data_IF_969076589489
#
_entry.id   IF_969076589489
#
_cell.length_a   1.000
_cell.length_b   1.000
_cell.length_c   1.000
_cell.angle_alpha   90.00
_cell.angle_beta   90.00
_cell.angle_gamma   90.00
#
_symmetry.space_group_name_H-M   'P 1'
#
loop_
_entity.id
_entity.type
_entity.pdbx_description
1 polymer ?
#
# COMPACT_ATOMS: atom_id res chain seq x y z
N UNK A 1 -7.73 19.09 16.74
CA UNK A 1 -5.96 18.31 17.19
C UNK A 1 -5.20 19.24 18.51
N UNK A 2 -5.03 20.27 18.41
CA UNK A 2 -4.48 20.89 19.28
C UNK A 2 -4.91 21.13 20.69
N UNK A 3 -5.91 20.60 20.94
CA UNK A 3 -6.83 20.57 22.10
C UNK A 3 -6.10 19.49 23.35
N UNK A 4 -5.59 18.60 22.53
CA UNK A 4 -5.21 17.16 23.33
C UNK A 4 -3.33 17.37 23.95
N UNK A 5 -2.99 18.11 23.48
CA UNK A 5 -1.59 18.18 23.37
C UNK A 5 -1.17 19.37 24.54
N UNK A 6 -0.24 18.92 25.39
CA UNK A 6 0.50 19.66 26.59
C UNK A 6 1.06 20.96 25.47
N UNK A 7 1.19 21.82 26.55
CA UNK A 7 1.64 23.32 26.15
C UNK A 7 2.90 23.43 25.92
N UNK A 8 3.83 23.35 25.24
CA UNK A 8 5.14 23.19 24.73
C UNK A 8 5.55 22.05 23.78
N UNK A 9 4.75 21.07 23.12
CA UNK A 9 5.13 20.14 22.30
C UNK A 9 5.36 20.87 20.51
N UNK A 10 6.28 20.56 20.11
CA UNK A 10 6.13 21.36 18.57
C UNK A 10 5.72 20.15 17.36
N UNK A 11 5.02 20.40 16.95
CA UNK A 11 4.78 20.03 15.55
C UNK A 11 5.53 20.57 14.69
N UNK A 12 6.30 19.16 13.63
CA UNK A 12 7.06 19.85 12.83
C UNK A 12 6.35 19.90 11.34
N UNK A 13 4.82 19.20 11.25
CA UNK A 13 3.96 19.10 9.99
C UNK A 13 3.20 18.05 10.49
N UNK A 14 2.22 18.10 8.92
CA UNK A 14 1.32 17.38 8.86
C UNK A 14 1.63 16.13 7.90
N UNK A 15 1.66 15.20 7.84
CA UNK A 15 1.64 14.07 6.82
C UNK A 15 0.65 13.41 6.51
N UNK A 16 0.35 13.64 5.47
CA UNK A 16 -0.99 12.53 4.86
C UNK A 16 -0.35 11.80 3.80
N UNK A 17 -1.05 10.69 4.00
CA UNK A 17 -0.86 9.24 3.55
C UNK A 17 -2.05 9.31 2.80
N UNK A 18 -2.60 9.08 1.34
CA UNK A 18 -3.91 8.94 0.70
C UNK A 18 -3.59 8.25 -0.61
N UNK A 19 -4.36 7.81 -1.10
CA UNK A 19 -4.84 7.34 -2.90
C UNK A 19 -4.54 8.26 -3.29
N UNK A 20 -3.21 8.53 -4.74
CA UNK A 20 -3.20 9.29 -6.04
C UNK A 20 -4.56 9.06 -6.31
N UNK A 21 -5.02 10.03 -7.67
CA UNK A 21 -5.99 9.87 -8.27
C UNK A 21 -7.11 9.06 -7.96
N UNK A 22 -7.93 9.40 -7.04
CA UNK A 22 -8.93 8.82 -6.15
C UNK A 22 -10.26 8.99 -7.07
N UNK A 23 -9.95 9.99 -8.05
CA UNK A 23 -11.33 10.63 -9.04
C UNK A 23 -11.16 9.06 -10.19
N UNK A 24 -10.16 8.37 -10.26
CA UNK A 24 -10.45 7.50 -10.67
C UNK A 24 -10.99 5.93 -10.76
N UNK A 25 -11.07 5.86 -9.18
CA UNK A 25 -11.52 4.94 -8.48
C UNK A 25 -13.37 4.76 -7.85
N UNK A 26 -13.91 5.53 -8.86
CA UNK A 26 -15.33 5.52 -8.38
C UNK A 26 -16.02 4.85 -8.59
N UNK A 27 -15.51 3.52 -9.35
CA UNK A 27 -16.33 2.45 -9.97
C UNK A 27 -15.86 1.07 -8.51
N UNK A 28 -14.70 1.02 -7.88
CA UNK A 28 -14.19 0.62 -6.79
C UNK A 28 -15.22 0.88 -5.65
N UNK A 29 -15.31 2.11 -4.95
CA UNK A 29 -15.67 2.05 -4.05
C UNK A 29 -17.39 2.37 -4.57
N UNK A 30 -17.57 2.24 -5.30
CA UNK A 30 -19.35 2.13 -5.73
C UNK A 30 -19.85 3.93 -5.28
N UNK A 31 -19.29 4.37 -5.37
CA UNK A 31 -19.28 6.04 -5.74
C UNK A 31 -20.38 6.19 -7.13
N UNK A 32 -21.43 7.54 -7.17
CA UNK A 32 -21.94 7.83 -8.15
C UNK A 32 -20.82 8.38 -9.20
N UNK A 33 -20.90 8.43 -10.81
CA UNK A 33 -20.12 8.65 -11.54
C UNK A 33 -19.98 10.45 -11.39
N UNK A 34 -18.32 10.78 -11.49
CA UNK A 34 -18.31 12.24 -11.14
C UNK A 34 -18.61 12.91 -9.73
N UNK A 35 -18.99 11.84 -8.66
CA UNK A 35 -18.54 12.25 -7.53
C UNK A 35 -17.54 12.63 -6.78
N UNK A 36 -16.28 12.04 -7.28
CA UNK A 36 -14.99 12.15 -6.87
C UNK A 36 -14.59 13.30 -7.97
N UNK A 37 -14.49 13.43 -8.90
CA UNK A 37 -14.49 14.67 -10.28
C UNK A 37 -13.67 15.95 -9.28
N UNK A 38 -14.29 16.67 -8.24
CA UNK A 38 -13.54 17.52 -7.88
C UNK A 38 -12.65 17.34 -6.84
N UNK A 39 -11.91 16.30 -6.95
CA UNK A 39 -10.74 15.96 -6.06
C UNK A 39 -9.62 16.31 -7.07
N UNK A 40 -9.93 15.98 -8.69
CA UNK A 40 -8.69 16.34 -9.29
C UNK A 40 -7.92 17.90 -9.05
N UNK A 41 -8.82 18.60 -8.85
CA UNK A 41 -8.39 20.12 -8.52
C UNK A 41 -7.80 20.61 -6.90
N UNK A 42 -8.27 19.54 -6.03
CA UNK A 42 -7.45 20.15 -4.77
C UNK A 42 -6.45 19.59 -3.92
N UNK A 43 -5.41 20.65 -4.49
CA UNK A 43 -4.45 20.65 -3.61
C UNK A 43 -4.40 20.13 -1.65
N UNK A 44 -4.55 19.21 -1.69
CA UNK A 44 -5.01 18.37 -0.20
C UNK A 44 -3.79 19.31 0.57
N UNK A 45 -2.62 19.24 0.64
CA UNK A 45 -1.55 19.92 1.19
C UNK A 45 -1.73 21.26 1.28
N UNK A 46 -1.77 21.85 0.62
CA UNK A 46 -1.96 23.03 0.59
C UNK A 46 -3.18 23.80 1.19
N UNK A 47 -4.38 23.07 1.34
CA UNK A 47 -5.47 23.15 2.55
C UNK A 47 -5.52 22.99 4.03
N UNK A 48 -4.55 21.49 3.37
CA UNK A 48 -4.45 21.30 5.36
C UNK A 48 -3.19 22.59 5.73
N UNK A 49 -2.19 22.88 5.08
CA UNK A 49 -1.32 23.64 5.24
C UNK A 49 -1.79 25.09 5.59
N UNK A 50 -2.81 24.98 5.06
CA UNK A 50 -4.00 26.38 4.79
C UNK A 50 -4.42 26.57 6.21
N UNK A 51 -5.32 25.56 6.48
CA UNK A 51 -6.03 25.10 7.96
C UNK A 51 -5.14 25.34 9.43
N UNK A 52 -4.16 24.07 8.76
CA UNK A 52 -3.33 24.31 9.97
C UNK A 52 -2.48 24.71 11.07
N UNK A 53 -1.64 25.72 9.74
CA UNK A 53 -0.31 26.11 9.52
C UNK A 53 0.59 25.89 9.78
N UNK A 54 0.58 24.34 9.65
CA UNK A 54 1.82 23.69 9.84
C UNK A 54 2.24 23.37 8.36
N UNK A 55 3.36 22.80 7.71
CA UNK A 55 3.67 22.91 6.56
C UNK A 55 2.72 21.02 6.52
N UNK A 56 2.58 20.66 5.36
CA UNK A 56 1.58 19.42 5.06
C UNK A 56 2.39 18.96 3.95
N UNK A 57 2.99 17.23 3.70
CA UNK A 57 3.04 16.45 3.12
C UNK A 57 2.45 15.66 2.73
N UNK A 58 2.41 15.37 1.50
CA UNK A 58 1.38 14.04 0.77
C UNK A 58 2.52 12.86 0.07
N UNK A 59 2.05 12.07 0.06
CA UNK A 59 2.09 10.52 -0.42
C UNK A 59 1.14 9.88 -0.65
N UNK A 60 1.30 8.78 -1.50
CA UNK A 60 0.68 7.72 -1.76
C UNK A 60 1.09 6.87 -0.21
N UNK A 61 -0.50 6.21 -0.13
CA UNK A 61 -0.72 5.64 0.89
C UNK A 61 0.19 4.26 1.29
N UNK A 62 0.29 3.59 -0.13
CA UNK A 62 0.80 2.44 0.45
C UNK A 62 2.48 2.60 -0.34
N UNK A 63 3.41 3.61 -0.57
CA UNK A 63 4.65 4.47 -0.71
C UNK A 63 4.96 4.87 0.99
N UNK A 64 3.72 5.42 1.65
CA UNK A 64 4.10 5.96 2.66
C UNK A 64 4.39 4.41 3.90
N UNK A 65 3.23 3.48 3.90
CA UNK A 65 3.71 2.32 4.50
C UNK A 65 4.99 1.54 4.52
N UNK A 66 5.45 1.68 2.84
CA UNK A 66 6.80 1.08 2.53
C UNK A 66 7.93 1.85 3.51
N UNK A 67 7.52 3.07 3.40
CA UNK A 67 8.74 4.18 4.10
C UNK A 67 8.51 4.10 5.71
N UNK A 68 7.16 3.47 6.33
CA UNK A 68 7.27 3.08 7.27
C UNK A 68 7.86 1.83 7.80
N UNK A 69 7.69 1.04 7.11
CA UNK A 69 8.77 -0.58 7.12
C UNK A 69 9.82 -0.55 7.09
N UNK A 70 10.35 0.74 6.47
CA UNK A 70 11.67 0.65 5.98
C UNK A 70 12.43 1.47 7.14
N UNK A 71 11.30 2.11 8.07
CA UNK A 71 12.39 2.87 9.00
C UNK A 71 11.96 2.18 10.47
N UNK A 72 11.09 1.30 10.06
CA UNK A 72 11.43 -0.12 11.11
C UNK A 72 12.20 -0.95 11.28
N UNK A 73 12.88 -0.97 10.11
CA UNK A 73 13.88 -2.25 9.91
C UNK A 73 15.82 -1.83 10.66
N UNK A 74 15.94 -2.87 11.19
CA UNK A 74 17.57 -2.59 11.21
C UNK A 74 18.26 -2.33 10.71
N UNK A 75 18.80 -1.40 10.64
CA UNK A 75 19.78 -1.20 9.30
C UNK A 75 20.82 -2.00 9.73
N UNK A 76 20.68 -2.48 8.05
CA UNK A 76 21.50 -3.84 7.35
C UNK A 76 21.33 -4.95 7.20
N UNK A 77 19.88 -5.21 7.49
CA UNK A 77 19.12 -6.11 6.98
C UNK A 77 18.21 -5.51 5.83
N UNK A 78 18.61 -6.39 5.05
CA UNK A 78 18.04 -6.31 3.56
C UNK A 78 17.40 -4.99 2.97
N UNK A 79 18.25 -4.19 2.47
CA UNK A 79 18.34 -2.92 2.05
C UNK A 79 17.25 -2.88 1.13
N UNK A 80 17.07 -4.01 0.55
CA UNK A 80 16.09 -3.47 -1.03
C UNK A 80 14.91 -4.58 -1.12
N UNK A 81 14.07 -4.22 -1.27
CA UNK A 81 12.81 -4.85 -1.23
C UNK A 81 11.52 -4.63 -1.96
N UNK A 82 11.17 -5.28 -2.50
CA UNK A 82 9.32 -5.35 -2.59
C UNK A 82 8.34 -4.98 -1.50
N UNK A 83 7.76 -4.29 -1.93
CA UNK A 83 6.41 -3.90 -0.95
C UNK A 83 5.41 -4.21 -1.34
N UNK A 84 4.16 -4.96 -0.51
CA UNK A 84 2.66 -4.78 -0.77
C UNK A 84 1.90 -4.35 0.44
N UNK A 85 1.09 -3.82 0.13
CA UNK A 85 0.18 -3.79 1.69
C UNK A 85 -1.61 -3.87 1.32
N UNK A 86 -1.78 -5.23 1.69
CA UNK A 86 -3.02 -5.34 1.86
C UNK A 86 -4.10 -4.29 2.47
N UNK A 87 -4.59 -3.38 1.70
CA UNK A 87 -5.25 -2.86 2.77
C UNK A 87 -6.57 -3.08 1.82
N UNK A 88 -7.75 -1.90 2.26
CA UNK A 88 -8.61 -1.57 1.35
C UNK A 88 -8.95 -1.91 -0.21
N UNK A 89 -7.75 -1.30 -0.93
CA UNK A 89 -6.90 -1.52 -1.73
C UNK A 89 -5.54 -2.19 -1.61
N UNK A 90 -5.01 -2.88 -2.53
CA UNK A 90 -3.86 -3.42 -2.67
C UNK A 90 -2.96 -2.51 -3.29
N UNK A 91 -2.20 -1.96 -2.41
CA UNK A 91 -0.63 -1.25 -3.25
C UNK A 91 0.32 -1.92 -2.38
N UNK A 92 1.37 -0.70 -2.83
CA UNK A 92 3.18 -1.37 -2.86
C UNK A 92 3.84 -0.04 -2.80
N UNK A 93 5.36 -0.29 -2.53
CA UNK A 93 6.17 0.67 -2.72
C UNK A 93 7.58 -0.22 -3.18
N UNK A 94 8.60 0.54 -3.62
CA UNK A 94 9.74 -0.10 -3.62
C UNK A 94 10.83 0.74 -3.05
N UNK A 95 12.08 -0.21 -2.45
CA UNK A 95 12.89 -0.10 -1.68
C UNK A 95 14.10 -0.45 -2.54
N UNK A 96 15.29 0.69 -2.48
CA UNK A 96 16.49 0.04 -3.50
C UNK A 96 17.83 0.97 -3.33
N UNK A 97 18.62 0.36 -2.67
CA UNK A 97 19.95 1.09 -1.99
C UNK A 97 19.82 1.40 -0.43
N UNK A 98 18.54 1.16 -0.18
CA UNK A 98 17.97 1.42 1.63
C UNK A 98 16.95 2.40 1.58
N UNK A 99 16.70 2.87 0.09
CA UNK A 99 15.98 4.25 -0.29
C UNK A 99 14.96 3.92 -0.81
N UNK A 100 13.80 4.89 -0.36
CA UNK A 100 12.30 4.53 -0.95
C UNK A 100 12.48 4.91 -2.58
N UNK A 101 12.12 4.28 -3.25
CA UNK A 101 12.14 4.35 -5.06
C UNK A 101 10.86 5.01 -5.67
N UNK A 102 11.30 6.20 -5.83
CA UNK A 102 9.57 6.94 -5.91
C UNK A 102 9.77 6.87 -7.06
N UNK A 103 10.25 6.71 -8.29
CA UNK A 103 10.37 6.91 -9.74
C UNK A 103 10.07 7.98 -10.07
N UNK A 104 9.64 8.16 -11.40
CA UNK A 104 9.85 9.65 -12.22
C UNK A 104 8.38 10.32 -11.72
N UNK A 105 7.29 9.54 -11.28
CA UNK A 105 5.93 10.57 -10.81
C UNK A 105 5.78 10.27 -9.05
N UNK A 106 6.55 9.79 -9.01
CA UNK A 106 5.76 9.42 -7.51
C UNK A 106 5.21 8.07 -7.74
N UNK A 107 5.63 6.98 -8.27
CA UNK A 107 4.57 6.04 -8.80
C UNK A 107 4.68 4.68 -8.91
N UNK A 108 5.65 4.47 -8.64
CA UNK A 108 6.87 3.28 -8.16
C UNK A 108 6.22 2.33 -7.16
N UNK A 109 5.84 0.86 -7.19
CA UNK A 109 5.69 0.31 -7.14
C UNK A 109 4.14 0.33 -6.56
N UNK A 110 3.22 1.04 -7.86
CA UNK A 110 1.76 1.11 -8.45
C UNK A 110 1.44 -0.76 -8.21
N UNK A 111 1.88 -1.57 -7.56
CA UNK A 111 1.74 -3.23 -7.76
C UNK A 111 0.47 -3.25 -7.84
N UNK A 112 -0.89 -2.86 -7.17
CA UNK A 112 -2.03 -2.98 -7.62
C UNK A 112 -2.30 -2.82 -9.04
N UNK A 113 -2.56 -2.41 -10.07
CA UNK A 113 -2.03 -2.06 -11.34
C UNK A 113 -1.40 -2.97 -12.18
N UNK A 114 -0.90 -4.38 -11.31
CA UNK A 114 -0.07 -5.25 -12.19
C UNK A 114 -1.22 -5.91 -12.55
N UNK A 115 -1.03 -6.20 -14.37
CA UNK A 115 -1.95 -6.97 -14.68
C UNK A 115 -1.57 -8.59 -14.44
N UNK A 116 -2.30 -9.19 -13.72
CA UNK A 116 -2.11 -10.66 -13.29
C UNK A 116 -3.24 -11.53 -14.22
N UNK A 117 -2.84 -13.04 -14.16
CA UNK A 117 -3.94 -13.94 -15.04
C UNK A 117 -4.40 -15.11 -13.87
N UNK A 118 -5.49 -14.78 -13.62
CA UNK A 118 -6.53 -15.76 -12.11
C UNK A 118 -7.47 -15.62 -12.62
N UNK A 119 -7.77 -17.35 -12.98
CA UNK A 119 -9.42 -17.60 -12.94
C UNK A 119 -9.37 -17.79 -14.73
N UNK A 120 -8.48 -17.95 -15.49
CA UNK A 120 -8.64 -17.91 -16.83
C UNK A 120 -8.50 -16.48 -17.48
N UNK A 121 -8.46 -15.76 -17.07
CA UNK A 121 -8.48 -14.19 -17.71
C UNK A 121 -7.29 -13.34 -16.61
N UNK A 122 -6.82 -12.41 -17.69
CA UNK A 122 -6.00 -11.06 -17.30
C UNK A 122 -7.03 -10.07 -16.61
N UNK A 123 -6.61 -9.63 -15.57
CA UNK A 123 -7.01 -8.68 -14.44
C UNK A 123 -6.03 -7.74 -13.36
N UNK A 124 -6.70 -6.74 -13.17
CA UNK A 124 -5.53 -6.08 -12.04
C UNK A 124 -5.49 -6.70 -10.74
N UNK A 125 -4.16 -6.74 -10.09
CA UNK A 125 -4.16 -7.45 -8.86
C UNK A 125 -4.78 -6.82 -7.44
N UNK A 126 -5.45 -5.82 -8.37
CA UNK A 126 -6.30 -4.77 -6.99
C UNK A 126 -8.10 -5.85 -7.11
N UNK A 127 -8.36 -6.35 -8.08
CA UNK A 127 -9.68 -7.02 -8.21
C UNK A 127 -9.39 -8.33 -7.55
N UNK A 128 -8.16 -8.76 -7.27
CA UNK A 128 -7.83 -9.96 -6.23
C UNK A 128 -8.04 -9.78 -4.99
N UNK A 129 -6.59 -9.04 -4.83
CA UNK A 129 -5.73 -8.99 -3.30
C UNK A 129 -6.28 -7.86 -2.68
N UNK A 130 -7.41 -7.05 -2.99
CA UNK A 130 -7.88 -5.91 -1.81
C UNK A 130 -8.85 -6.26 -0.76
N UNK A 131 -9.09 -6.04 0.25
CA UNK A 131 -9.64 -6.51 1.27
C UNK A 131 -11.47 -6.05 0.72
N UNK A 132 -11.38 -5.09 -0.20
CA UNK A 132 -12.55 -4.82 -0.65
C UNK A 132 -13.13 -5.41 -1.15
N UNK A 133 -12.50 -6.34 -1.80
CA UNK A 133 -12.75 -7.66 -2.57
C UNK A 133 -13.69 -8.72 -1.65
N UNK A 134 -12.89 -9.05 -0.43
CA UNK A 134 -13.61 -9.46 0.52
C UNK A 134 -15.05 -8.81 1.50
N UNK A 135 -14.95 -8.36 1.12
CA UNK A 135 -15.98 -7.22 2.01
C UNK A 135 -17.28 -7.28 1.04
N UNK A 136 -17.23 -7.09 -0.41
CA UNK A 136 -18.16 -7.17 -0.94
C UNK A 136 -18.44 -8.64 -1.53
N UNK A 137 -18.29 -9.55 -1.37
CA UNK A 137 -18.39 -10.94 -0.69
C UNK A 137 -19.09 -11.20 0.52
N UNK A 138 -18.66 -10.99 1.26
CA UNK A 138 -19.23 -10.71 2.83
C UNK A 138 -21.35 -10.12 2.41
N UNK A 139 -21.02 -8.64 1.95
CA UNK A 139 -21.92 -8.39 1.70
C UNK A 139 -23.27 -9.19 0.84
N UNK A 140 -22.24 -9.67 -0.09
CA UNK A 140 -23.62 -10.22 -0.92
C UNK A 140 -23.59 -12.05 -0.01
N UNK A 141 -23.50 -12.37 0.59
CA UNK A 141 -23.71 -13.08 1.33
C UNK A 141 -24.58 -13.08 2.63
N UNK A 142 -25.05 -11.41 2.69
CA UNK A 142 -25.05 -11.17 3.67
C UNK A 142 -24.70 -11.00 5.17
N UNK A 143 -23.44 -11.39 4.90
CA UNK A 143 -22.92 -11.20 6.28
C UNK A 143 -22.26 -9.79 6.80
N UNK A 144 -22.14 -9.34 8.15
CA UNK A 144 -21.24 -7.66 8.60
C UNK A 144 -20.20 -8.35 7.96
N UNK A 145 -19.79 -6.63 7.35
CA UNK A 145 -17.86 -6.40 6.65
C UNK A 145 -17.39 -5.86 8.10
N UNK A 146 -18.20 -5.34 9.20
CA UNK A 146 -17.59 -4.60 10.54
C UNK A 146 -16.47 -5.08 10.83
N UNK A 147 -16.24 -5.88 11.06
CA UNK A 147 -15.32 -7.16 11.18
C UNK A 147 -13.81 -7.31 10.72
N UNK A 148 -13.64 -6.73 9.33
CA UNK A 148 -12.88 -5.94 8.63
C UNK A 148 -12.44 -4.41 8.89
N UNK A 149 -12.93 -4.29 9.71
CA UNK A 149 -12.38 -2.95 10.51
C UNK A 149 -11.42 -3.05 11.56
N UNK A 150 -11.33 -4.37 12.41
CA UNK A 150 -10.86 -4.42 13.01
C UNK A 150 -9.55 -5.65 12.78
N UNK A 151 -8.40 -5.12 12.82
CA UNK A 151 -7.40 -6.29 12.45
C UNK A 151 -6.92 -7.28 13.42
N UNK A 152 -7.11 -6.58 14.86
CA UNK A 152 -6.99 -7.48 15.84
C UNK A 152 -8.18 -9.15 16.02
N UNK A 153 -9.05 -8.82 15.56
CA UNK A 153 -10.52 -9.64 15.38
C UNK A 153 -10.14 -11.30 15.02
N UNK A 154 -10.91 -11.70 15.37
CA UNK A 154 -11.25 -13.11 14.75
C UNK A 154 -11.67 -13.02 13.98
N UNK A 155 -11.01 -13.57 12.39
CA UNK A 155 -11.67 -13.87 11.16
C UNK A 155 -11.99 -15.25 11.00
N UNK A 156 -12.18 -15.62 11.66
CA UNK A 156 -12.51 -17.45 11.44
C UNK A 156 -13.64 -18.02 11.55
N UNK A 157 -14.41 -16.62 11.99
CA UNK A 157 -15.92 -16.95 11.90
C UNK A 157 -16.86 -16.76 10.37
N UNK A 158 -15.84 -15.76 9.26
CA UNK A 158 -16.11 -15.31 8.43
C UNK A 158 -16.62 -17.00 7.28
N UNK A 159 -15.50 -17.59 7.63
CA UNK A 159 -15.40 -19.03 6.79
C UNK A 159 -15.30 -18.85 5.51
N UNK A 160 -16.49 -19.49 4.66
CA UNK A 160 -16.03 -19.82 3.41
C UNK A 160 -15.27 -18.77 2.59
N UNK A 161 -15.96 -17.27 2.73
CA UNK A 161 -15.79 -15.97 1.96
C UNK A 161 -14.22 -16.22 1.74
N UNK A 162 -13.86 -15.99 3.35
CA UNK A 162 -12.28 -16.01 3.52
C UNK A 162 -11.24 -16.41 2.85
N UNK A 163 -11.99 -17.99 3.32
CA UNK A 163 -11.23 -18.70 2.17
C UNK A 163 -10.59 -18.73 0.57
N UNK A 164 -11.75 -18.31 0.17
CA UNK A 164 -12.11 -18.03 -1.44
C UNK A 164 -11.13 -17.02 -1.28
N UNK A 165 -11.43 -16.01 -0.78
CA UNK A 165 -10.58 -14.56 -0.90
C UNK A 165 -9.08 -14.86 -0.98
N UNK A 166 -8.27 -15.70 0.52
CA UNK A 166 -6.93 -15.65 0.52
C UNK A 166 -6.84 -16.68 -0.19
N UNK A 167 -7.06 -17.54 -0.69
CA UNK A 167 -7.00 -18.43 -2.73
C UNK A 167 -6.92 -17.45 -3.38
N UNK A 168 -7.52 -16.52 -3.53
CA UNK A 168 -7.60 -15.78 -5.18
C UNK A 168 -6.17 -14.63 -4.62
N UNK A 169 -6.11 -14.15 -3.50
CA UNK A 169 -4.97 -13.01 -3.13
C UNK A 169 -3.94 -13.70 -3.31
N UNK A 170 -3.61 -14.93 -2.61
CA UNK A 170 -2.38 -16.38 -2.84
C UNK A 170 -2.14 -16.89 -3.80
N UNK A 171 -2.80 -16.86 -5.07
CA UNK A 171 -2.63 -17.09 -5.89
C UNK A 171 -2.26 -15.88 -7.79
N UNK A 172 -2.69 -14.85 -6.94
CA UNK A 172 -2.84 -13.21 -7.88
C UNK A 172 -1.53 -12.89 -6.97
N UNK A 173 -0.93 -12.76 -6.16
CA UNK A 173 0.14 -12.04 -5.32
C UNK A 173 1.40 -13.17 -6.47
N UNK A 174 1.33 -14.49 -5.92
CA UNK A 174 2.43 -15.36 -6.37
C UNK A 174 2.24 -15.19 -7.96
N UNK A 175 1.96 -14.61 -8.98
CA UNK A 175 2.01 -14.33 -10.34
C UNK A 175 2.25 -12.67 -10.39
N UNK A 176 1.81 -11.91 -9.55
CA UNK A 176 2.98 -10.50 -9.46
C UNK A 176 4.15 -10.54 -9.04
N UNK A 177 4.50 -11.54 -7.86
CA UNK A 177 5.87 -11.47 -7.04
C UNK A 177 6.62 -11.92 -8.10
N UNK A 178 6.46 -13.44 -9.00
CA UNK A 178 7.25 -13.76 -9.99
C UNK A 178 7.84 -12.37 -11.02
N UNK A 179 6.35 -12.09 -11.40
CA UNK A 179 6.68 -10.93 -12.48
C UNK A 179 7.44 -9.70 -12.31
N UNK A 180 7.24 -9.35 -10.68
CA UNK A 180 8.38 -8.37 -10.39
C UNK A 180 9.61 -8.84 -10.18
N UNK A 181 10.28 -10.01 -9.92
CA UNK A 181 11.18 -10.48 -9.81
C UNK A 181 12.04 -10.58 -10.64
N UNK A 182 11.27 -10.83 -12.07
CA UNK A 182 12.08 -10.84 -13.49
C UNK A 182 12.53 -9.31 -14.00
N UNK A 183 12.06 -8.33 -13.47
CA UNK A 183 12.22 -6.90 -13.77
C UNK A 183 13.01 -6.28 -13.22
N UNK A 184 13.07 -6.56 -11.27
CA UNK A 184 13.85 -6.19 -10.53
C UNK A 184 14.79 -7.11 -9.65
N UNK A 185 15.98 -7.64 -9.75
CA UNK A 185 16.27 -8.81 -8.72
C UNK A 185 15.82 -8.49 -6.62
N UNK A 186 15.51 -8.36 -6.29
CA UNK A 186 15.14 -7.92 -5.20
C UNK A 186 15.68 -9.01 -3.91
N UNK A 187 16.50 -9.17 -2.60
CA UNK A 187 16.92 -10.10 -2.08
C UNK A 187 15.34 -10.31 -1.15
N UNK A 188 14.29 -9.45 -1.15
CA UNK A 188 13.06 -9.34 -0.31
C UNK A 188 11.80 -9.49 -0.66
N UNK A 189 11.01 -10.02 -1.22
CA UNK A 189 9.48 -9.48 -0.94
C UNK A 189 8.83 -9.12 0.66
N UNK A 190 8.23 -7.85 0.87
CA UNK A 190 7.80 -8.01 2.25
C UNK A 190 6.01 -7.84 1.89
N UNK A 191 5.18 -8.51 2.66
CA UNK A 191 3.77 -8.57 2.47
C UNK A 191 3.10 -8.29 4.05
N UNK A 192 2.37 -6.94 3.77
CA UNK A 192 1.94 -6.34 5.11
C UNK A 192 0.74 -6.22 4.70
N UNK A 193 -0.38 -5.84 5.76
CA UNK A 193 -1.86 -5.56 5.76
C UNK A 193 -2.73 -4.99 6.73
N UNK A 194 -3.77 -4.65 6.17
CA UNK A 194 -4.79 -3.99 7.49
C UNK A 194 -5.94 -5.49 7.85
N UNK A 195 -5.08 -6.25 8.44
CA UNK A 195 -5.92 -7.99 8.75
C UNK A 195 -5.10 -8.53 9.60
N UNK A 196 -5.48 -9.76 10.70
CA UNK A 196 -4.90 -10.17 11.60
C UNK A 196 -3.49 -10.99 11.19
N UNK A 197 -2.42 -10.73 12.18
CA UNK A 197 -1.56 -11.34 11.82
C UNK A 197 -1.63 -12.93 11.17
N UNK A 198 -2.59 -13.85 11.73
CA UNK A 198 -3.23 -15.50 11.60
C UNK A 198 -2.98 -15.32 10.01
N UNK A 199 -4.03 -14.43 9.83
CA UNK A 199 -4.85 -14.17 8.21
C UNK A 199 -3.69 -13.81 7.12
N UNK A 200 -2.48 -12.79 7.70
CA UNK A 200 -1.62 -12.51 6.82
C UNK A 200 -0.70 -13.51 6.73
N UNK A 201 -0.42 -14.29 7.80
CA UNK A 201 0.76 -15.81 7.79
C UNK A 201 0.34 -16.75 6.92
N UNK A 202 -1.21 -17.41 7.05
CA UNK A 202 -1.53 -18.47 5.39
C UNK A 202 -1.27 -17.58 4.49
N UNK A 203 -1.74 -16.53 4.15
CA UNK A 203 -1.93 -15.95 3.22
C UNK A 203 0.18 -15.74 2.31
N UNK A 204 1.02 -15.75 3.41
CA UNK A 204 2.21 -15.75 2.82
C UNK A 204 2.68 -17.08 2.60
N UNK A 205 2.29 -18.47 3.23
CA UNK A 205 2.25 -19.30 3.50
C UNK A 205 1.26 -19.98 2.15
N UNK A 206 1.00 -19.86 1.88
CA UNK A 206 -0.17 -19.90 0.30
C UNK A 206 0.81 -19.69 -0.36
N UNK A 207 1.14 -18.22 -1.05
CA UNK A 207 1.91 -17.55 -1.76
C UNK A 207 3.31 -18.48 -2.31
N UNK A 208 4.15 -18.69 -0.98
CA UNK A 208 5.27 -19.19 -0.76
C UNK A 208 5.23 -20.82 -1.84
N UNK A 209 3.64 -21.72 -1.78
CA UNK A 209 3.70 -22.59 -1.90
C UNK A 209 3.30 -22.24 -3.41
N UNK A 210 2.35 -21.64 -4.19
CA UNK A 210 2.40 -21.24 -5.34
C UNK A 210 3.14 -21.17 -6.35
N UNK A 211 4.06 -19.67 -5.81
CA UNK A 211 5.48 -19.86 -6.38
C UNK A 211 5.97 -21.12 -6.34
N UNK A 212 6.11 -21.74 -5.67
CA UNK A 212 7.49 -23.10 -5.97
C UNK A 212 6.76 -23.99 -6.75
N UNK A 213 5.43 -23.88 -7.46
CA UNK A 213 4.86 -24.34 -8.81
C UNK A 213 4.94 -23.67 -9.87
N UNK A 214 5.21 -22.59 -9.82
CA UNK A 214 6.00 -21.78 -11.49
C UNK A 214 7.10 -21.79 -11.93
N UNK A 215 6.96 -21.77 -12.97
CA UNK A 215 8.86 -21.64 -13.49
C UNK A 215 9.12 -20.43 -13.14
N UNK A 216 10.50 -20.51 -12.38
CA UNK A 216 11.37 -19.53 -12.29
C UNK A 216 12.87 -19.52 -12.95
N UNK A 217 12.99 -20.42 -13.65
CA UNK A 217 14.29 -20.61 -14.21
C UNK A 217 14.90 -19.16 -14.96
N UNK A 218 16.11 -18.85 -14.35
CA UNK A 218 16.50 -17.39 -14.30
C UNK A 218 16.38 -16.67 -13.38
N UNK A 219 15.65 -16.44 -12.05
CA UNK A 219 15.61 -15.74 -11.35
C UNK A 219 16.25 -16.46 -10.19
N UNK A 220 16.67 -15.00 -8.97
CA UNK A 220 17.43 -15.14 -8.48
C UNK A 220 16.48 -15.99 -7.15
N UNK A 221 17.32 -16.49 -6.22
CA UNK A 221 16.21 -17.06 -4.83
C UNK A 221 15.74 -15.71 -4.23
N UNK A 222 15.08 -15.53 -3.63
CA UNK A 222 14.47 -14.64 -3.09
C UNK A 222 13.59 -14.96 -1.93
N UNK A 223 13.47 -14.32 -0.49
CA UNK A 223 12.67 -14.20 0.52
C UNK A 223 11.23 -13.85 0.50
N UNK A 224 10.45 -14.03 0.92
CA UNK A 224 8.84 -13.60 0.67
C UNK A 224 8.54 -13.82 2.84
N UNK A 225 8.77 -12.63 3.02
CA UNK A 225 8.39 -12.27 4.54
C UNK A 225 7.34 -11.41 4.95
N UNK A 226 6.43 -11.41 6.27
CA UNK A 226 5.55 -10.74 6.68
C UNK A 226 5.96 -9.06 6.96
N UNK A 227 5.80 -8.41 6.38
CA UNK A 227 5.99 -7.00 6.86
C UNK A 227 5.94 -6.66 8.76
N UNK A 228 6.27 -5.88 8.98
CA UNK A 228 6.71 -5.31 10.74
C UNK A 228 5.42 -4.67 11.06
N UNK A 229 4.57 -3.93 11.04
CA UNK A 229 3.46 -2.98 11.49
C UNK A 229 2.38 -3.52 11.11
N UNK A 230 1.76 -3.68 10.49
CA UNK A 230 0.49 -3.99 10.16
C UNK A 230 -0.34 -2.46 9.73
N UNK A 231 -1.87 -3.00 10.42
CA UNK A 231 -2.78 -1.62 9.89
C UNK A 231 -2.34 -0.42 10.10
N UNK A 232 -1.15 0.08 10.88
CA UNK A 232 -1.11 1.16 11.09
C UNK A 232 0.05 1.80 9.93
N UNK A 233 0.51 1.07 9.32
CA UNK A 233 1.82 1.43 8.83
C UNK A 233 1.39 2.29 7.74
N UNK A 234 0.35 3.11 7.13
CA UNK A 234 0.19 4.15 6.35
C UNK A 234 0.28 5.06 7.45
N UNK A 235 -0.91 5.25 8.25
CA UNK A 235 -0.63 6.33 9.26
C UNK A 235 0.65 6.48 10.03
N UNK A 236 1.56 5.71 10.02
CA UNK A 236 2.79 5.76 10.69
C UNK A 236 3.88 6.42 9.28
N UNK A 237 3.76 5.66 8.55
CA UNK A 237 4.12 6.36 7.28
C UNK A 237 3.99 8.19 6.41
N UNK A 238 2.74 8.22 6.83
CA UNK A 238 2.03 9.51 6.79
C UNK A 238 2.61 10.62 7.71
N UNK A 239 2.78 10.24 9.01
CA UNK A 239 3.28 10.94 10.30
C UNK A 239 5.04 10.99 10.10
N UNK A 240 5.60 10.05 9.73
CA UNK A 240 7.24 10.44 9.41
C UNK A 240 7.23 10.85 8.22
N UNK A 241 6.65 11.74 7.56
CA UNK A 241 6.89 12.59 6.38
C UNK A 241 7.25 13.76 6.64
N UNK A 242 6.50 14.61 7.27
CA UNK A 242 7.73 15.91 7.92
C UNK A 242 9.00 15.48 8.73
N UNK A 243 9.29 13.86 9.36
CA UNK A 243 10.09 13.74 10.21
C UNK A 243 11.10 13.47 8.97
N UNK A 244 10.97 12.98 7.78
CA UNK A 244 11.84 12.77 6.97
C UNK A 244 12.51 14.03 6.16
N UNK A 245 11.17 14.87 5.76
CA UNK A 245 11.62 15.94 5.08
C UNK A 245 12.69 17.16 5.88
N UNK A 246 12.61 16.92 7.16
CA UNK A 246 13.20 18.12 7.81
C UNK A 246 14.78 17.60 8.07
N UNK A 247 15.01 15.96 8.19
CA UNK A 247 15.74 15.38 9.31
C UNK A 247 16.97 14.49 8.06
N UNK A 248 16.38 14.08 7.29
CA UNK A 248 16.87 13.06 5.82
C UNK A 248 17.65 14.36 5.01
N UNK A 249 18.77 13.49 4.68
CA UNK A 249 19.98 13.88 3.43
C UNK A 249 19.52 14.40 1.96
N UNK A 250 17.78 13.70 1.87
CA UNK A 250 17.45 13.46 0.51
C UNK A 250 15.54 13.65 0.50
N UNK A 251 15.08 14.87 0.23
CA UNK A 251 13.74 15.35 0.79
C UNK A 251 12.78 14.88 -0.54
N UNK A 252 13.66 14.97 -1.71
CA UNK A 252 13.12 14.53 -3.21
C UNK A 252 12.30 13.05 -3.32
N UNK A 253 12.86 12.26 -2.43
CA UNK A 253 12.48 11.02 -2.58
C UNK A 253 11.18 10.37 -2.42
N UNK A 254 10.56 11.22 -1.29
CA UNK A 254 9.34 11.09 -0.99
C UNK A 254 7.87 11.91 -1.10
N UNK A 255 8.08 12.95 -2.00
CA UNK A 255 7.38 13.84 -2.01
C UNK A 255 7.05 14.17 -3.41
N UNK A 256 5.93 14.02 -4.25
CA UNK A 256 4.88 14.02 -5.44
C UNK A 256 5.56 15.38 -5.69
N UNK A 257 6.56 15.55 -6.39
CA UNK A 257 6.59 17.43 -7.31
C UNK A 257 5.27 17.73 -8.17
N UNK A 258 4.42 18.62 -7.53
CA UNK A 258 3.19 19.06 -7.44
C UNK A 258 3.49 19.93 -9.06
N UNK A 259 4.51 20.52 -9.07
CA UNK A 259 4.76 21.15 -10.29
C UNK A 259 4.96 20.72 -11.61
N UNK A 260 5.31 19.25 -11.60
CA UNK A 260 5.60 18.49 -12.71
C UNK A 260 4.29 18.28 -13.64
N UNK A 261 3.07 18.83 -13.27
CA UNK A 261 1.70 18.26 -14.00
C UNK A 261 1.70 19.42 -15.07
N UNK A 262 2.48 20.51 -15.34
CA UNK A 262 1.55 22.07 -16.15
C UNK A 262 2.02 21.88 -17.34
N UNK A 263 2.88 20.90 -17.76
CA UNK A 263 3.59 20.88 -19.25
C UNK A 263 3.50 19.95 -19.90
N UNK A 264 2.15 19.14 -20.32
CA UNK A 264 1.80 18.42 -21.46
C UNK A 264 0.44 18.91 -22.27
N UNK A 265 0.88 20.24 -22.60
CA UNK A 265 -0.22 20.09 -22.94
C UNK A 265 -0.13 21.61 -24.42
N UNK A 266 0.53 21.92 -25.10
CA UNK A 266 1.00 22.34 -26.08
C UNK A 266 0.52 21.53 -27.50
#
# INVERSE_FOLDING_TARGET
MRRRYKQGERFVGVGIAMPFEIWEWESEVAAPPGALGDWRDVDVAAEVTRQTRLPAMLANDATAACGAELAHLDRGLHSDFLYFFIGSFVGGGIVLNGALFAGRSGNAGAVGSMPVYVGGRTSQLIQHASLMVLEKALLKSGQDASLLQDPEADWTAIGPPLRSWMDRVSESLAAAIVASMSVIDFPVVRIDGAMPRSVLSKIIAETRARIGRLDRQGLTPFEITAGTIGADARALGGAMLPILANFTCDPEVLLKDVSATTVAGA
#
